data_IF_997327076786
#
_entry.id   IF_997327076786
#
_cell.length_a   1.000
_cell.length_b   1.000
_cell.length_c   1.000
_cell.angle_alpha   90.00
_cell.angle_beta   90.00
_cell.angle_gamma   90.00
#
_symmetry.space_group_name_H-M   'P 1'
#
loop_
_entity.id
_entity.type
_entity.pdbx_description
1 polymer ?
#
# COMPACT_ATOMS: atom_id res chain seq x y z
N UNK A 1 -10.00 -16.14 5.84
CA UNK A 1 -8.60 -16.81 6.09
C UNK A 1 -7.78 -15.30 6.53
N UNK A 2 -7.22 -15.43 7.67
CA UNK A 2 -6.48 -14.56 7.74
C UNK A 2 -5.10 -14.31 7.25
N UNK A 3 -4.90 -13.42 6.58
CA UNK A 3 -3.70 -12.96 5.70
C UNK A 3 -2.53 -12.21 6.52
N UNK A 4 -2.35 -12.32 7.71
CA UNK A 4 -1.39 -12.18 8.57
C UNK A 4 -0.61 -12.67 9.22
N UNK A 5 0.71 -12.43 8.86
CA UNK A 5 2.55 -13.21 8.62
C UNK A 5 2.47 -13.48 10.24
N UNK A 6 2.61 -15.08 10.51
CA UNK A 6 3.06 -15.60 11.97
C UNK A 6 4.27 -15.01 12.63
N UNK A 7 4.45 -14.59 13.75
CA UNK A 7 5.66 -14.03 14.28
C UNK A 7 5.86 -15.26 15.04
N UNK A 8 6.98 -16.38 14.39
CA UNK A 8 7.44 -17.02 15.44
C UNK A 8 8.81 -16.26 16.18
N UNK A 9 8.63 -16.38 17.48
CA UNK A 9 9.97 -15.91 18.87
C UNK A 9 10.56 -16.63 19.26
N UNK A 10 11.72 -16.48 18.68
CA UNK A 10 12.91 -17.76 19.55
C UNK A 10 14.13 -17.05 20.21
N UNK A 11 14.07 -17.40 21.15
CA UNK A 11 14.47 -16.52 22.39
C UNK A 11 16.49 -17.13 22.18
N UNK A 12 16.99 -16.02 22.79
CA UNK A 12 18.20 -15.34 23.37
C UNK A 12 19.65 -16.26 23.34
N UNK A 13 20.77 -15.74 22.45
CA UNK A 13 21.85 -16.18 23.53
C UNK A 13 23.06 -14.92 23.28
N UNK A 14 22.25 -13.55 22.12
CA UNK A 14 22.77 -12.38 21.89
C UNK A 14 22.17 -11.43 21.48
N UNK A 15 21.21 -10.71 22.22
CA UNK A 15 19.99 -9.86 21.90
C UNK A 15 19.62 -9.71 20.75
N UNK A 16 19.70 -10.69 19.45
CA UNK A 16 19.43 -11.04 18.45
C UNK A 16 18.21 -11.49 18.16
N UNK A 17 17.00 -10.95 17.72
CA UNK A 17 15.45 -10.73 17.28
C UNK A 17 15.84 -11.52 16.27
N UNK A 18 15.34 -12.78 15.50
CA UNK A 18 14.93 -12.84 13.99
C UNK A 18 13.56 -13.49 13.88
N UNK A 19 13.24 -12.60 12.88
CA UNK A 19 11.36 -13.04 12.88
C UNK A 19 11.81 -13.80 11.36
N UNK A 20 10.99 -15.29 12.22
CA UNK A 20 10.78 -16.02 10.71
C UNK A 20 9.51 -16.22 10.57
N UNK A 21 9.25 -16.42 8.73
CA UNK A 21 8.03 -15.89 8.05
C UNK A 21 8.30 -17.30 7.12
N UNK A 22 7.00 -17.47 6.69
CA UNK A 22 6.46 -18.86 5.18
C UNK A 22 7.26 -17.77 4.52
N UNK A 23 8.13 -18.49 3.70
CA UNK A 23 8.03 -18.03 2.05
C UNK A 23 6.85 -17.64 1.56
N UNK A 24 6.86 -16.88 0.60
CA UNK A 24 5.84 -16.32 -0.23
C UNK A 24 6.46 -16.66 -1.67
N UNK A 25 6.11 -17.19 -2.45
CA UNK A 25 6.87 -18.02 -3.76
C UNK A 25 6.53 -17.05 -5.04
N UNK A 26 5.55 -16.03 -4.87
CA UNK A 26 5.17 -15.27 -5.82
C UNK A 26 6.11 -14.09 -6.20
N UNK A 27 6.56 -13.56 -5.09
CA UNK A 27 7.92 -12.40 -4.99
C UNK A 27 6.70 -11.16 -4.55
N UNK A 28 7.23 -10.23 -4.74
CA UNK A 28 6.48 -8.68 -4.76
C UNK A 28 5.49 -7.98 -5.39
N UNK A 29 4.49 -7.79 -5.06
CA UNK A 29 3.39 -6.96 -6.20
C UNK A 29 4.14 -6.04 -7.34
N UNK A 30 5.34 -5.63 -6.74
CA UNK A 30 6.01 -4.66 -7.32
C UNK A 30 6.80 -5.26 -8.98
N UNK A 31 7.41 -7.20 -8.36
CA UNK A 31 7.80 -7.57 -9.14
C UNK A 31 6.21 -8.11 -10.45
N UNK A 32 5.70 -8.60 -9.75
CA UNK A 32 4.51 -9.25 -10.31
C UNK A 32 3.25 -8.19 -11.73
N UNK A 33 3.75 -6.69 -10.95
CA UNK A 33 3.08 -5.73 -11.73
C UNK A 33 4.29 -5.50 -13.22
N UNK A 34 4.94 -5.34 -12.58
CA UNK A 34 6.63 -5.57 -13.71
C UNK A 34 6.93 -6.58 -14.84
N UNK A 35 6.72 -7.72 -14.12
CA UNK A 35 6.81 -9.08 -14.88
C UNK A 35 5.27 -9.83 -15.71
N UNK A 36 4.42 -9.24 -15.44
CA UNK A 36 3.32 -10.33 -16.26
C UNK A 36 2.38 -9.33 -15.55
N UNK A 37 1.99 -7.89 -15.51
CA UNK A 37 1.35 -7.30 -15.62
C UNK A 37 0.15 -7.27 -17.08
N UNK A 38 1.09 -7.41 -18.41
CA UNK A 38 0.11 -7.97 -19.63
C UNK A 38 -0.89 -9.13 -19.68
N UNK A 39 -0.43 -10.35 -18.62
CA UNK A 39 -1.50 -11.50 -18.55
C UNK A 39 -2.60 -10.97 -17.38
N UNK A 40 -2.28 -9.68 -16.16
CA UNK A 40 -3.63 -9.73 -15.51
C UNK A 40 -4.46 -9.01 -16.48
N UNK A 41 -5.88 -9.90 -16.01
CA UNK A 41 -7.44 -9.79 -16.70
C UNK A 41 -7.41 -8.99 -15.51
N UNK A 42 -8.56 -7.93 -15.84
CA UNK A 42 -9.33 -7.33 -14.43
C UNK A 42 -10.00 -7.85 -13.98
N UNK A 43 -10.46 -9.47 -13.76
CA UNK A 43 -11.09 -10.00 -12.48
C UNK A 43 -9.65 -10.32 -11.74
N UNK A 44 -8.52 -10.35 -12.40
CA UNK A 44 -7.00 -10.12 -11.52
C UNK A 44 -6.98 -9.16 -10.88
N UNK A 45 -7.14 -8.05 -11.49
CA UNK A 45 -6.68 -7.09 -10.67
C UNK A 45 -7.52 -6.71 -9.91
N UNK A 46 -9.08 -6.99 -9.94
CA UNK A 46 -9.56 -6.48 -8.73
C UNK A 46 -9.78 -7.55 -7.57
N UNK A 47 -9.32 -9.00 -7.88
CA UNK A 47 -8.74 -9.50 -6.42
C UNK A 47 -7.68 -9.31 -6.30
N UNK A 48 -6.60 -8.26 -6.19
CA UNK A 48 -5.54 -8.39 -5.91
C UNK A 48 -5.78 -7.00 -5.06
N UNK A 49 -7.28 -5.55 -5.41
CA UNK A 49 -7.31 -4.74 -4.94
C UNK A 49 -8.01 -5.28 -3.94
N UNK A 50 -9.22 -6.06 -3.98
CA UNK A 50 -9.68 -6.34 -2.61
C UNK A 50 -9.08 -7.27 -1.67
N UNK A 51 -8.29 -7.79 -1.91
CA UNK A 51 -7.37 -8.73 -0.97
C UNK A 51 -6.40 -7.51 -0.26
N UNK A 52 -6.22 -6.24 -1.04
CA UNK A 52 -5.56 -5.65 -0.35
C UNK A 52 -6.33 -5.01 0.15
N UNK A 53 -7.48 -4.30 0.19
CA UNK A 53 -8.21 -3.82 0.87
C UNK A 53 -8.75 -4.38 1.96
N UNK A 54 -8.61 -5.62 2.16
CA UNK A 54 -9.33 -6.78 3.46
C UNK A 54 -8.49 -6.77 3.78
N UNK A 55 -6.62 -6.98 3.56
CA UNK A 55 -5.90 -7.09 4.59
C UNK A 55 -5.08 -5.67 5.42
N UNK A 56 -5.80 -4.46 4.84
CA UNK A 56 -5.74 -3.14 5.44
C UNK A 56 -6.84 -2.85 6.57
N UNK A 57 -7.82 -3.70 5.79
CA UNK A 57 -9.33 -3.33 6.93
C UNK A 57 -9.40 -4.07 8.23
N UNK A 58 -8.64 -5.56 8.33
CA UNK A 58 -8.41 -6.30 9.11
C UNK A 58 -7.24 -5.79 10.29
N UNK A 59 -6.18 -4.76 9.74
CA UNK A 59 -5.15 -4.48 10.33
C UNK A 59 -5.79 -2.85 11.28
N UNK A 60 -6.65 -2.26 10.36
CA UNK A 60 -7.47 -1.30 11.21
C UNK A 60 -8.11 -1.37 12.23
N UNK A 61 -8.98 -2.63 11.93
CA UNK A 61 -10.17 -3.10 13.32
C UNK A 61 -9.26 -3.54 14.26
N UNK A 62 -7.58 -4.23 14.00
CA UNK A 62 -6.98 -4.36 15.11
C UNK A 62 -6.73 -3.26 15.77
N UNK A 63 -6.82 -2.08 15.61
CA UNK A 63 -6.03 -0.84 15.73
C UNK A 63 -4.76 -0.81 15.34
N UNK A 64 -4.33 -1.89 14.35
CA UNK A 64 -2.90 -1.77 13.62
C UNK A 64 -2.88 -0.84 12.53
N UNK A 65 -1.55 0.52 12.30
CA UNK A 65 -1.67 1.07 11.40
C UNK A 65 -0.38 -0.08 10.49
N UNK A 66 -0.17 -0.32 9.09
CA UNK A 66 0.32 -0.75 8.51
C UNK A 66 1.56 0.78 8.32
N UNK A 67 1.34 1.84 8.25
CA UNK A 67 2.45 3.04 8.41
C UNK A 67 3.38 3.05 7.42
N UNK A 68 3.88 2.08 6.63
CA UNK A 68 4.55 1.84 5.49
C UNK A 68 4.18 1.05 4.01
N UNK A 69 2.77 1.82 3.59
CA UNK A 69 2.00 1.22 2.16
C UNK A 69 3.50 1.24 1.23
N UNK A 70 3.37 0.21 0.83
CA UNK A 70 4.20 0.14 -1.02
C UNK A 70 4.39 -1.09 -1.67
N UNK A 71 4.47 -0.93 -3.17
CA UNK A 71 4.25 -2.70 -3.62
C UNK A 71 5.40 -3.48 -3.57
N UNK A 72 6.41 -3.13 -3.04
CA UNK A 72 7.37 -3.99 -2.30
C UNK A 72 7.17 -4.40 -0.99
N UNK A 73 6.61 -3.88 -0.07
CA UNK A 73 6.15 -4.78 1.34
C UNK A 73 4.78 -5.60 0.88
N UNK A 74 4.34 -5.73 -0.17
CA UNK A 74 2.99 -6.32 -0.39
C UNK A 74 3.91 -7.73 -1.14
N UNK A 75 3.67 -9.02 -0.52
CA UNK A 75 4.18 -10.02 -1.19
C UNK A 75 2.56 -10.51 -1.72
N UNK A 76 3.35 -11.57 -3.05
CA UNK A 76 2.34 -12.44 -3.59
C UNK A 76 2.88 -14.15 -2.89
N UNK A 77 1.87 -14.78 -2.50
CA UNK A 77 1.50 -16.21 -2.54
C UNK A 77 1.03 -17.16 -2.99
N UNK A 78 0.92 -17.97 -3.27
CA UNK A 78 -0.22 -18.94 -4.56
C UNK A 78 -1.28 -17.91 -4.86
N UNK A 79 -1.13 -16.90 -5.24
CA UNK A 79 -2.14 -15.96 -5.93
C UNK A 79 -2.64 -14.75 -5.19
N UNK A 80 -2.32 -14.87 -3.58
CA UNK A 80 -2.65 -14.46 -2.43
C UNK A 80 -1.45 -13.35 -1.77
N UNK A 81 -2.58 -11.41 -1.97
CA UNK A 81 -1.53 -10.83 -0.89
C UNK A 81 -1.36 -11.38 0.65
N UNK A 82 0.12 -10.76 0.91
CA UNK A 82 0.29 -10.99 2.48
C UNK A 82 1.55 -9.73 2.72
N UNK A 83 1.09 -9.32 3.80
CA UNK A 83 1.05 -7.62 3.99
C UNK A 83 2.66 -8.01 4.77
N UNK A 84 3.49 -7.20 4.57
CA UNK A 84 5.06 -7.37 5.63
C UNK A 84 5.28 -5.85 5.88
N UNK A 85 6.08 -6.08 6.75
CA UNK A 85 6.30 -4.58 7.51
C UNK A 85 5.49 -3.76 7.87
N UNK A 86 4.76 -4.27 8.50
CA UNK A 86 3.65 -3.72 8.83
C UNK A 86 3.82 -3.18 10.31
N UNK A 87 2.60 -2.09 11.12
CA UNK A 87 3.09 -1.57 12.44
C UNK A 87 4.14 -0.85 12.38
N UNK A 88 4.80 -0.34 11.76
CA UNK A 88 5.91 0.88 11.64
C UNK A 88 5.39 2.30 12.27
N UNK A 89 5.94 2.48 13.19
CA UNK A 89 5.33 3.67 13.53
C UNK A 89 6.56 4.82 13.17
N UNK A 90 5.95 5.33 11.93
CA UNK A 90 7.11 5.88 11.00
C UNK A 90 6.70 7.46 12.19
N UNK A 91 8.20 7.57 12.38
CA UNK A 91 8.80 9.14 12.20
C UNK A 91 8.85 8.62 10.66
N UNK A 92 8.37 9.82 9.76
CA UNK A 92 8.16 9.71 8.53
C UNK A 92 9.60 9.29 7.89
N UNK A 93 9.43 7.97 7.14
CA UNK A 93 10.67 7.57 6.34
C UNK A 93 10.97 8.69 5.34
N UNK A 94 12.11 9.43 5.49
CA UNK A 94 12.53 9.69 4.58
C UNK A 94 13.28 9.07 3.69
N UNK A 95 12.97 7.90 2.84
CA UNK A 95 13.08 6.81 1.86
C UNK A 95 12.20 7.70 0.85
N UNK A 96 12.87 8.37 0.18
CA UNK A 96 12.53 9.62 -1.53
C UNK A 96 11.64 8.25 -2.21
N UNK A 97 12.02 7.04 -2.28
CA UNK A 97 11.20 5.96 -2.79
C UNK A 97 9.80 5.63 -2.62
N UNK A 98 9.67 6.12 -1.30
CA UNK A 98 8.07 5.61 -0.57
C UNK A 98 7.37 6.93 -0.59
N UNK A 99 7.72 7.92 -0.60
CA UNK A 99 7.37 9.08 -1.29
C UNK A 99 5.81 9.39 -1.51
N UNK A 100 6.05 8.79 -2.97
CA UNK A 100 4.61 8.29 -3.85
C UNK A 100 3.03 8.24 -3.07
N UNK A 101 3.43 7.17 -1.71
CA UNK A 101 2.26 6.29 -1.48
C UNK A 101 1.94 6.82 0.29
N UNK A 102 2.54 7.96 0.31
CA UNK A 102 2.56 8.97 1.57
C UNK A 102 1.16 9.67 0.79
N UNK A 103 0.45 10.11 2.20
CA UNK A 103 0.14 11.44 1.90
C UNK A 103 1.00 12.37 2.13
N UNK A 104 0.97 13.76 1.16
CA UNK A 104 1.95 15.00 1.08
C UNK A 104 1.30 15.73 2.48
N UNK A 105 0.32 15.37 2.86
CA UNK A 105 -0.30 16.30 4.04
C UNK A 105 0.39 15.77 5.20
N UNK A 106 1.36 14.30 5.45
CA UNK A 106 1.94 13.94 6.93
C UNK A 106 2.95 14.30 6.94
N UNK A 107 3.92 14.82 5.84
CA UNK A 107 5.50 15.19 6.36
C UNK A 107 5.45 16.76 7.00
N UNK A 108 4.52 17.49 7.06
CA UNK A 108 3.94 18.59 7.92
C UNK A 108 3.76 18.43 9.00
N UNK A 109 3.21 17.00 9.61
CA UNK A 109 2.51 16.92 10.70
C UNK A 109 3.14 15.80 11.59
N UNK A 110 2.81 15.66 13.14
CA UNK A 110 3.22 14.79 13.84
C UNK A 110 2.21 14.00 13.77
N UNK A 111 1.49 13.03 13.16
CA UNK A 111 0.30 12.29 13.31
C UNK A 111 -0.39 11.91 14.02
N UNK A 112 -1.37 11.45 14.52
CA UNK A 112 -2.03 11.17 15.53
C UNK A 112 -2.51 9.81 14.45
N UNK A 113 -2.97 8.25 15.63
CA UNK A 113 -3.43 7.01 14.79
C UNK A 113 -4.50 7.16 14.08
N UNK A 114 -5.32 8.31 13.61
CA UNK A 114 -6.89 8.92 13.00
C UNK A 114 -5.82 8.90 11.71
N UNK A 115 -4.90 9.87 11.54
CA UNK A 115 -4.37 10.41 10.19
C UNK A 115 -3.18 8.93 9.76
N UNK A 116 -2.78 8.41 10.79
CA UNK A 116 -2.20 7.24 9.87
C UNK A 116 -2.86 6.41 9.83
N UNK A 117 -3.83 6.03 9.94
CA UNK A 117 -5.19 5.08 9.36
C UNK A 117 -5.28 5.92 8.31
N UNK A 118 -5.77 6.73 7.42
CA UNK A 118 -6.50 7.57 6.55
C UNK A 118 -5.42 7.80 5.43
N UNK A 119 -3.59 7.53 6.06
CA UNK A 119 -2.49 7.37 5.26
C UNK A 119 -2.75 6.04 4.57
N UNK A 120 -2.80 4.71 5.54
CA UNK A 120 -2.82 3.60 5.06
C UNK A 120 -3.49 4.26 3.81
N UNK A 121 -5.03 4.10 4.26
CA UNK A 121 -6.12 4.33 2.64
C UNK A 121 -5.77 5.05 1.88
N UNK A 122 -4.46 6.24 1.64
CA UNK A 122 -4.04 7.07 0.90
C UNK A 122 -3.55 5.83 -0.13
N UNK A 123 -2.30 5.17 0.49
CA UNK A 123 -1.52 4.27 0.08
C UNK A 123 -2.33 3.35 -0.77
N UNK A 124 -3.13 3.05 -0.40
CA UNK A 124 -4.13 1.80 -1.20
C UNK A 124 -4.79 2.62 -2.29
N UNK A 125 -5.40 3.82 -2.30
CA UNK A 125 -5.18 4.48 -3.57
C UNK A 125 -4.25 4.38 -4.63
N UNK A 126 -3.36 4.65 -4.25
CA UNK A 126 -2.14 4.66 -4.99
C UNK A 126 -1.95 3.22 -5.63
N UNK A 127 -1.86 1.93 -4.52
CA UNK A 127 -1.51 0.64 -4.89
C UNK A 127 -2.76 0.32 -5.80
N UNK A 128 -4.09 0.72 -5.85
CA UNK A 128 -5.01 0.54 -6.69
C UNK A 128 -4.73 1.45 -8.34
N UNK A 129 -4.28 2.55 -8.11
CA UNK A 129 -3.73 2.63 -9.37
C UNK A 129 -2.67 1.90 -9.67
N UNK A 130 -1.76 1.67 -9.35
CA UNK A 130 -0.28 1.19 -9.67
C UNK A 130 -0.97 -0.34 -9.95
N UNK A 131 -2.14 -1.41 -9.63
CA UNK A 131 -2.55 -2.14 -10.23
C UNK A 131 -3.34 -1.97 -11.46
N UNK A 132 -3.58 -0.55 -11.47
CA UNK A 132 -4.64 -0.38 -13.22
C UNK A 132 -3.57 -0.23 -13.79
N UNK A 133 -2.20 0.15 -13.54
CA UNK A 133 -1.31 0.86 -15.07
C UNK A 133 -0.34 0.03 -15.07
N UNK A 134 0.32 -1.10 -14.04
CA UNK A 134 1.50 -2.21 -14.13
C UNK A 134 2.57 -0.84 -13.93
N UNK A 135 2.57 0.18 -13.29
CA UNK A 135 3.73 1.17 -13.63
C UNK A 135 3.86 2.00 -12.29
N UNK A 136 4.75 2.28 -11.35
CA UNK A 136 4.99 2.67 -10.45
C UNK A 136 4.49 3.68 -9.95
N UNK A 137 4.14 4.40 -9.41
CA UNK A 137 3.42 6.20 -9.21
C UNK A 137 4.69 7.28 -9.51
N UNK A 138 4.13 8.02 -10.10
CA UNK A 138 5.48 8.64 -10.81
C UNK A 138 6.67 8.41 -11.08
N UNK A 139 6.89 7.40 -11.98
CA UNK A 139 7.88 6.67 -12.15
C UNK A 139 9.03 7.53 -13.02
N UNK A 140 8.36 8.38 -13.95
CA UNK A 140 9.05 8.77 -14.95
C UNK A 140 9.57 10.15 -14.43
N UNK A 141 8.94 10.60 -13.20
CA UNK A 141 9.56 11.86 -12.42
C UNK A 141 10.55 11.92 -11.12
N UNK A 142 11.22 12.94 -11.70
CA UNK A 142 12.42 12.98 -10.70
C UNK A 142 12.15 12.86 -8.83
N UNK A 143 12.66 11.99 -7.74
CA UNK A 143 12.50 12.26 -6.31
C UNK A 143 12.47 13.66 -5.50
N UNK A 144 13.42 14.44 -6.64
CA UNK A 144 13.38 15.37 -5.36
C UNK A 144 11.92 16.02 -5.67
N UNK A 145 10.89 16.42 -6.46
CA UNK A 145 9.88 17.16 -7.02
C UNK A 145 8.59 16.87 -6.16
N UNK A 146 9.00 15.31 -5.09
CA UNK A 146 7.48 15.06 -4.61
C UNK A 146 7.24 15.96 -3.76
N UNK A 147 7.96 16.94 -2.97
CA UNK A 147 7.49 18.19 -1.86
C UNK A 147 6.76 18.83 -3.12
N UNK A 148 6.79 18.94 -4.53
CA UNK A 148 6.00 19.97 -5.20
C UNK A 148 4.76 20.02 -5.61
N UNK A 149 4.73 18.80 -5.17
CA UNK A 149 3.44 17.58 -6.61
C UNK A 149 2.12 18.09 -5.42
N UNK A 150 2.09 19.00 -4.47
CA UNK A 150 1.02 19.47 -3.46
C UNK A 150 -0.59 18.92 -4.60
N UNK A 151 -1.14 18.49 -4.40
CA UNK A 151 -2.22 18.00 -5.04
C UNK A 151 -1.90 17.11 -6.32
N UNK A 152 -0.99 17.10 -6.93
CA UNK A 152 -1.09 16.26 -7.79
C UNK A 152 -1.04 14.62 -7.40
N UNK A 153 -2.10 13.92 -9.03
CA UNK A 153 -2.20 12.44 -8.95
C UNK A 153 -1.56 12.34 -10.31
N UNK A 154 -1.77 10.85 -10.16
CA UNK A 154 -1.66 10.19 -11.63
C UNK A 154 -2.91 10.39 -12.34
N UNK A 155 -2.47 10.04 -13.62
CA UNK A 155 -3.46 10.23 -14.80
C UNK A 155 -4.09 9.08 -14.65
N UNK A 156 -5.46 8.76 -14.37
CA UNK A 156 -6.20 7.79 -14.80
C UNK A 156 -5.72 6.93 -15.91
N UNK A 157 -5.64 5.87 -16.18
CA UNK A 157 -5.31 4.59 -17.04
C UNK A 157 -6.62 4.26 -17.81
N UNK A 158 -6.47 4.68 -19.03
CA UNK A 158 -7.29 4.52 -20.50
C UNK A 158 -7.86 2.31 -20.27
N UNK A 159 -8.97 2.87 -20.43
CA UNK A 159 -9.32 0.79 -20.29
C UNK A 159 -10.23 0.57 -18.66
N UNK A 160 -9.73 1.55 -17.41
CA UNK A 160 -10.14 1.20 -16.13
C UNK A 160 -11.24 1.69 -15.88
N UNK A 161 -12.26 0.20 -15.18
CA UNK A 161 -13.36 0.50 -15.01
C UNK A 161 -13.97 1.83 -14.11
N UNK A 162 -14.86 2.41 -14.69
CA UNK A 162 -15.01 3.66 -14.17
C UNK A 162 -15.27 3.42 -12.12
N UNK A 163 -15.82 2.68 -11.77
CA UNK A 163 -16.52 1.90 -10.22
C UNK A 163 -14.92 2.00 -9.65
N UNK A 164 -13.82 1.14 -10.23
CA UNK A 164 -12.42 1.04 -10.22
C UNK A 164 -11.46 2.50 -9.84
N UNK A 165 -11.89 3.03 -10.75
CA UNK A 165 -11.36 4.46 -11.02
C UNK A 165 -11.90 5.16 -9.42
N UNK A 166 -13.06 5.27 -9.85
CA UNK A 166 -13.42 6.02 -8.57
C UNK A 166 -13.32 5.81 -7.35
N UNK A 167 -13.04 4.49 -6.70
CA UNK A 167 -12.90 3.68 -5.84
C UNK A 167 -11.41 4.20 -5.44
N UNK A 168 -10.67 4.38 -6.31
CA UNK A 168 -9.07 4.37 -6.02
C UNK A 168 -8.59 5.61 -5.75
N UNK A 169 -9.33 6.93 -6.55
CA UNK A 169 -10.27 8.60 -6.52
C UNK A 169 -10.11 9.05 -5.31
N UNK A 170 -11.51 8.36 -4.42
CA UNK A 170 -11.73 8.49 -3.32
C UNK A 170 -10.93 8.82 -2.47
N UNK A 171 -9.85 7.25 -2.14
CA UNK A 171 -8.86 6.87 -1.53
C UNK A 171 -7.66 8.02 -1.11
N UNK A 172 -7.63 8.21 -2.39
CA UNK A 172 -6.17 9.52 -2.53
C UNK A 172 -7.05 10.94 -2.75
N UNK A 173 -8.24 11.26 -2.05
CA UNK A 173 -8.59 12.29 -1.99
C UNK A 173 -7.76 13.37 -1.29
N UNK A 174 -7.39 14.67 -1.43
CA UNK A 174 -6.45 15.36 -0.81
C UNK A 174 -6.87 15.98 0.33
N UNK A 175 -7.89 16.24 0.44
CA UNK A 175 -8.67 16.44 2.20
C UNK A 175 -8.93 15.03 2.61
N UNK A 176 -7.86 14.60 3.13
CA UNK A 176 -7.86 13.22 4.28
C UNK A 176 -9.10 13.13 4.81
N UNK A 177 -10.28 14.15 5.04
CA UNK A 177 -11.47 13.96 5.95
C UNK A 177 -12.63 13.36 4.55
N UNK A 178 -12.44 13.29 3.05
CA UNK A 178 -13.10 12.79 2.50
C UNK A 178 -12.80 11.46 1.87
N UNK A 179 -11.68 11.17 2.33
CA UNK A 179 -11.01 9.63 1.87
C UNK A 179 -12.31 8.82 2.92
N UNK A 180 -13.01 7.50 2.02
CA UNK A 180 -13.48 6.38 2.77
C UNK A 180 -12.80 5.43 4.39
N UNK A 181 -13.71 5.25 4.95
CA UNK A 181 -13.10 4.20 5.95
C UNK A 181 -12.24 3.18 4.78
N UNK A 182 -11.32 2.11 5.35
CA UNK A 182 -10.86 1.11 4.91
C UNK A 182 -12.25 0.23 4.83
N UNK A 183 -13.33 -0.16 5.41
CA UNK A 183 -14.12 -1.07 5.19
C UNK A 183 -15.27 -1.06 4.38
N UNK A 184 -14.78 0.33 3.44
CA UNK A 184 -15.66 0.90 2.69
C UNK A 184 -15.14 0.78 1.38
N UNK A 185 -14.28 0.33 0.88
CA UNK A 185 -13.20 0.20 0.07
C UNK A 185 -13.36 -0.95 -0.53
#
# INVERSE_FOLDING_TARGET
>A
MLNVIFILKLGNRFNQYSLVFGHADGGTLRELLKDKFQSLKWVDKISLGSQLASSITCLHDEGIVHGDLNSQNILIHQNSIKLVDFGQTKEVSKELSNMPYNDPKLFNRRGNNVSNKKNDVFGVGVLLWEISSGTPPFKDEPYDSYFDFQGRREVPVPGTPEDYKKIYTECWDDETKRRPEMRDV
#
